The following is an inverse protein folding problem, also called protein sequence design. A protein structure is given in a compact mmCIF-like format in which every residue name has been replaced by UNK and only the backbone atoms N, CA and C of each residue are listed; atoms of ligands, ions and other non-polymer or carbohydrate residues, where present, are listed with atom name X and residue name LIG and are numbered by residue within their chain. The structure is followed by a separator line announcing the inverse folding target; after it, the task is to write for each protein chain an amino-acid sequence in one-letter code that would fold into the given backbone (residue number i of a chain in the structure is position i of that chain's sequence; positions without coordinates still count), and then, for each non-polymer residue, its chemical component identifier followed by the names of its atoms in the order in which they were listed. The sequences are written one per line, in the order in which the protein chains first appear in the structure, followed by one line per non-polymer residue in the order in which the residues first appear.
data_IF_228696854023
#
_entry.id   IF_228696854023
#
_cell.length_a   1.000
_cell.length_b   1.000
_cell.length_c   1.000
_cell.angle_alpha   90.00
_cell.angle_beta   90.00
_cell.angle_gamma   90.00
#
_symmetry.space_group_name_H-M   'P 1'
#
loop_
_entity.id
_entity.type
_entity.pdbx_description
1 polymer ?
#
# COMPACT_ATOMS: atom_id res chain seq x y z
N UNK A 1 -40.61 -1.02 -7.95
CA UNK A 1 -40.41 0.24 -7.91
C UNK A 1 -39.16 0.49 -6.89
N UNK A 2 -38.27 -0.66 -7.00
CA UNK A 2 -36.93 0.12 -6.25
C UNK A 2 -35.62 0.15 -6.93
N UNK A 3 -35.75 0.26 -8.34
CA UNK A 3 -35.00 0.42 -9.11
C UNK A 3 -34.41 2.04 -9.20
N UNK A 4 -35.63 3.41 -9.33
CA UNK A 4 -35.12 4.35 -9.44
C UNK A 4 -35.11 5.12 -8.02
N UNK A 5 -34.76 4.13 -6.67
CA UNK A 5 -33.72 4.61 -5.58
C UNK A 5 -32.34 4.41 -5.65
N UNK A 6 -32.28 3.42 -6.34
CA UNK A 6 -30.50 2.42 -6.74
C UNK A 6 -30.08 3.88 -7.52
N UNK A 7 -30.20 4.42 -8.31
CA UNK A 7 -29.83 5.28 -9.36
C UNK A 7 -29.68 6.56 -9.00
N UNK A 8 -30.12 6.65 -7.97
CA UNK A 8 -29.75 8.10 -7.07
C UNK A 8 -29.04 7.69 -6.21
N UNK A 9 -28.06 6.75 -6.00
CA UNK A 9 -27.34 6.52 -4.97
C UNK A 9 -25.68 6.42 -5.56
N UNK A 10 -25.69 6.53 -7.41
CA UNK A 10 -24.24 6.28 -7.62
C UNK A 10 -23.95 4.83 -7.90
N UNK A 11 -25.04 3.89 -8.33
CA UNK A 11 -24.52 2.73 -8.41
C UNK A 11 -24.65 2.60 -10.51
N UNK A 12 -23.22 2.31 -11.09
CA UNK A 12 -23.40 1.85 -12.22
C UNK A 12 -24.50 0.87 -12.52
N UNK A 13 -25.72 1.09 -12.71
CA UNK A 13 -26.44 -0.04 -13.50
C UNK A 13 -26.38 -0.37 -14.85
N UNK A 14 -26.01 -1.35 -15.51
CA UNK A 14 -25.57 -2.08 -17.06
C UNK A 14 -26.72 -2.97 -16.88
N UNK A 15 -28.15 -2.40 -17.72
CA UNK A 15 -28.88 -3.15 -18.37
C UNK A 15 -28.72 -3.96 -19.54
N UNK A 16 -28.79 -4.80 -19.80
CA UNK A 16 -28.37 -6.36 -21.21
C UNK A 16 -29.77 -6.94 -20.75
N UNK A 17 -30.94 -6.94 -22.13
CA UNK A 17 -31.76 -6.79 -22.63
C UNK A 17 -31.77 -8.21 -23.28
N UNK A 18 -32.22 -9.13 -22.16
CA UNK A 18 -31.83 -10.81 -22.79
C UNK A 18 -32.91 -11.44 -21.95
N UNK A 19 -33.38 -12.42 -22.68
CA UNK A 19 -34.69 -13.46 -21.78
C UNK A 19 -33.79 -14.78 -21.40
N UNK A 20 -33.25 -14.40 -20.16
CA UNK A 20 -32.32 -15.07 -19.32
C UNK A 20 -32.16 -14.42 -17.97
N UNK A 21 -32.41 -14.08 -17.04
CA UNK A 21 -32.20 -13.29 -16.55
C UNK A 21 -30.97 -14.41 -15.42
N UNK A 22 -29.62 -13.72 -15.48
CA UNK A 22 -28.83 -14.17 -14.30
C UNK A 22 -27.65 -12.67 -13.87
N UNK A 23 -27.79 -12.39 -12.99
CA UNK A 23 -26.89 -11.16 -12.47
C UNK A 23 -25.79 -11.91 -11.72
N UNK A 24 -24.83 -11.25 -12.27
CA UNK A 24 -23.18 -11.46 -11.89
C UNK A 24 -22.97 -10.33 -11.93
N UNK A 25 -22.16 -10.23 -10.77
CA UNK A 25 -20.97 -8.76 -10.16
C UNK A 25 -19.77 -9.01 -11.29
N UNK A 26 -20.01 -7.64 -11.63
CA UNK A 26 -18.56 -7.68 -12.51
C UNK A 26 -17.46 -7.33 -11.33
N UNK A 27 -16.08 -7.72 -11.76
CA UNK A 27 -15.25 -7.78 -10.98
C UNK A 27 -14.60 -5.69 -11.07
N UNK A 28 -14.91 -5.18 -9.83
CA UNK A 28 -13.94 -4.09 -9.54
C UNK A 28 -13.25 -3.39 -10.53
N UNK A 29 -14.20 -2.11 -11.00
CA UNK A 29 -13.58 -1.16 -11.99
C UNK A 29 -13.09 0.19 -11.26
N UNK A 30 -13.41 0.42 -10.09
CA UNK A 30 -13.31 1.60 -9.74
C UNK A 30 -13.94 1.24 -7.93
N UNK A 31 -13.81 2.19 -6.98
CA UNK A 31 -14.02 2.50 -5.74
C UNK A 31 -15.53 2.68 -5.86
N UNK A 32 -16.21 2.20 -5.37
CA UNK A 32 -17.97 2.74 -4.99
C UNK A 32 -17.99 4.62 -4.73
N UNK A 33 -19.35 4.86 -4.95
CA UNK A 33 -19.27 6.05 -4.17
C UNK A 33 -19.06 5.95 -2.24
N UNK A 34 -17.99 6.56 -1.99
CA UNK A 34 -17.34 5.92 -0.49
C UNK A 34 -18.82 7.37 0.36
N UNK A 35 -19.44 7.08 1.10
CA UNK A 35 -19.67 7.66 1.82
C UNK A 35 -19.41 8.32 3.47
N UNK A 36 -18.95 9.41 3.19
CA UNK A 36 -18.19 9.88 4.65
C UNK A 36 -18.50 10.70 5.37
N UNK A 37 -18.69 10.56 6.62
CA UNK A 37 -19.00 11.64 8.02
C UNK A 37 -18.52 12.99 7.60
N UNK A 38 -18.62 13.49 8.49
CA UNK A 38 -18.06 15.25 8.16
C UNK A 38 -16.14 14.71 9.37
N UNK A 39 -16.36 14.05 9.41
CA UNK A 39 -15.14 13.55 10.76
C UNK A 39 -14.41 12.77 10.08
N UNK A 40 -14.66 11.78 9.24
CA UNK A 40 -13.96 10.96 8.24
C UNK A 40 -13.55 11.92 7.60
N UNK A 41 -14.17 12.50 6.60
CA UNK A 41 -13.46 13.42 5.65
C UNK A 41 -12.24 14.34 6.25
N UNK A 42 -12.05 14.87 7.65
CA UNK A 42 -11.29 15.51 8.15
C UNK A 42 -10.13 14.88 8.17
N UNK A 43 -10.07 13.52 8.92
CA UNK A 43 -9.54 12.83 9.06
C UNK A 43 -8.40 12.36 7.96
N UNK A 44 -9.33 12.13 7.14
CA UNK A 44 -8.30 11.38 5.70
C UNK A 44 -7.92 12.57 4.66
N UNK A 45 -8.62 13.94 5.01
CA UNK A 45 -7.56 14.93 4.59
C UNK A 45 -6.62 15.34 5.89
N UNK A 46 -6.46 14.97 6.63
CA UNK A 46 -5.04 15.70 7.68
C UNK A 46 -4.53 14.42 7.32
N UNK A 47 -4.34 12.93 7.54
CA UNK A 47 -3.93 11.70 7.02
C UNK A 47 -2.82 12.17 5.92
N UNK A 48 -3.69 12.30 4.56
CA UNK A 48 -3.18 12.88 3.30
C UNK A 48 -2.27 13.82 2.79
N UNK A 49 -2.29 14.96 4.46
CA UNK A 49 -1.26 16.67 4.32
C UNK A 49 -0.04 16.08 5.46
N UNK A 50 -0.18 15.31 6.10
CA UNK A 50 0.73 15.13 7.39
C UNK A 50 1.24 13.35 6.65
N UNK A 51 0.92 12.93 6.40
CA UNK A 51 1.33 11.54 6.01
C UNK A 51 2.86 11.65 5.24
N UNK A 52 3.94 11.31 6.15
CA UNK A 52 5.62 11.04 5.91
C UNK A 52 5.44 10.34 4.65
N UNK A 53 6.09 10.87 3.46
CA UNK A 53 6.63 10.27 2.02
C UNK A 53 7.81 9.79 2.05
N UNK A 54 6.94 8.34 2.97
CA UNK A 54 7.64 6.78 3.01
C UNK A 54 7.38 6.02 2.15
N UNK A 55 6.57 6.41 1.14
CA UNK A 55 6.22 5.89 -0.14
C UNK A 55 6.50 6.53 -1.43
N UNK A 56 7.14 5.66 -2.48
CA UNK A 56 7.47 6.70 -3.94
C UNK A 56 6.22 5.82 -4.74
N UNK A 57 6.06 6.70 -5.97
CA UNK A 57 4.95 6.05 -6.93
C UNK A 57 3.06 6.67 -6.81
N UNK A 58 2.91 7.08 -5.42
CA UNK A 58 1.78 7.13 -5.19
C UNK A 58 1.76 8.50 -4.93
N UNK A 59 3.02 9.50 -5.25
CA UNK A 59 3.02 11.28 -4.45
C UNK A 59 1.74 11.73 -5.32
N UNK A 60 1.73 11.45 -6.84
CA UNK A 60 0.54 12.25 -7.65
C UNK A 60 -0.98 11.62 -7.46
N UNK A 61 -1.05 10.38 -6.80
CA UNK A 61 -2.27 9.82 -6.52
C UNK A 61 -2.69 10.22 -5.07
N UNK A 62 -1.54 10.72 -4.19
CA UNK A 62 -2.41 11.92 -2.93
C UNK A 62 -2.74 12.53 -3.16
N UNK A 63 -1.86 13.89 -4.16
CA UNK A 63 -2.37 15.05 -4.30
C UNK A 63 -4.01 14.92 -4.99
N UNK A 64 -4.25 14.01 -5.66
CA UNK A 64 -5.21 13.72 -6.68
C UNK A 64 -6.50 13.20 -5.74
N UNK A 65 -6.06 12.21 -4.88
CA UNK A 65 -6.98 12.15 -3.91
C UNK A 65 -7.53 13.16 -2.67
N UNK A 66 -6.76 14.21 -1.96
CA UNK A 66 -7.22 15.23 -1.72
C UNK A 66 -8.03 16.15 -2.16
N UNK A 67 -7.26 16.50 -3.47
CA UNK A 67 -8.29 17.12 -4.47
C UNK A 67 -9.50 16.75 -4.73
N UNK A 68 -9.83 15.48 -4.81
CA UNK A 68 -11.09 14.37 -5.06
C UNK A 68 -12.13 14.72 -3.63
N UNK A 69 -11.31 14.85 -2.74
CA UNK A 69 -11.43 14.53 -0.97
C UNK A 69 -12.35 16.23 -0.99
N UNK A 70 -11.53 17.31 -1.24
CA UNK A 70 -12.19 18.82 -1.01
C UNK A 70 -13.20 18.92 -2.36
N UNK A 71 -13.18 18.17 -3.53
CA UNK A 71 -14.49 18.90 -4.59
C UNK A 71 -15.99 17.69 -3.68
N UNK A 72 -15.44 17.04 -2.91
CA UNK A 72 -16.97 16.47 -2.85
C UNK A 72 -17.51 16.78 -1.49
N UNK A 73 -16.35 17.70 -0.55
CA UNK A 73 -16.76 18.28 1.07
C UNK A 73 -17.37 19.46 0.63
N UNK A 74 -18.85 19.51 2.22
CA UNK A 74 -19.29 21.08 1.78
C UNK A 74 -17.84 22.22 2.17
N UNK A 75 -18.62 23.43 2.12
CA UNK A 75 -17.89 24.54 1.92
C UNK A 75 -17.19 24.86 3.38
N UNK A 76 -18.08 24.47 4.46
CA UNK A 76 -17.48 24.78 5.81
C UNK A 76 -16.60 23.55 6.46
N UNK A 77 -16.77 22.41 6.06
CA UNK A 77 -15.69 21.71 5.66
C UNK A 77 -14.11 21.87 5.39
N UNK A 78 -14.89 21.75 3.91
CA UNK A 78 -13.28 22.40 3.06
C UNK A 78 -12.63 23.72 3.75
N UNK A 79 -12.98 24.98 4.19
CA UNK A 79 -12.45 25.89 4.86
C UNK A 79 -12.27 25.35 6.02
N UNK A 80 -12.89 25.02 7.17
CA UNK A 80 -11.68 24.21 7.96
C UNK A 80 -10.40 23.54 7.92
N UNK A 81 -10.65 22.11 6.56
CA UNK A 81 -9.44 21.57 6.08
C UNK A 81 -8.59 22.73 5.68
N UNK A 82 -8.96 23.35 5.06
CA UNK A 82 -7.71 24.40 4.34
C UNK A 82 -6.90 25.66 5.37
N UNK A 83 -7.98 26.29 6.77
CA UNK A 83 -7.20 26.94 8.00
C UNK A 83 -6.23 25.58 8.60
N UNK A 84 -6.21 24.62 8.36
CA UNK A 84 -5.77 23.51 8.80
C UNK A 84 -4.44 22.86 7.76
N UNK A 85 -4.30 23.81 6.75
CA UNK A 85 -2.52 23.57 5.74
C UNK A 85 -2.03 23.80 6.32
N UNK A 86 -1.09 22.19 6.97
CA UNK A 86 0.11 21.82 7.70
C UNK A 86 0.78 22.13 6.58
N UNK A 87 1.83 23.21 6.97
CA UNK A 87 3.37 22.85 6.13
C UNK A 87 3.62 22.42 6.70
N UNK A 88 3.78 20.69 6.34
CA UNK A 88 4.63 20.04 6.96
C UNK A 88 6.06 20.29 6.38
N UNK A 89 6.65 20.62 7.89
CA UNK A 89 7.89 20.86 7.40
C UNK A 89 8.38 19.52 7.51
N UNK A 90 9.13 18.66 6.61
CA UNK A 90 9.60 17.87 6.15
C UNK A 90 11.09 17.42 7.04
N UNK A 91 10.47 16.86 8.39
CA UNK A 91 10.97 16.69 9.62
C UNK A 91 12.51 16.09 9.29
N UNK A 92 13.13 17.53 9.46
CA UNK A 92 14.50 17.64 9.37
C UNK A 92 15.48 17.12 10.17
N UNK A 93 14.72 16.47 11.44
CA UNK A 93 15.58 15.83 12.69
C UNK A 93 15.35 14.29 11.99
N UNK A 94 16.35 13.46 12.03
CA UNK A 94 17.03 11.76 11.83
C UNK A 94 16.20 11.62 10.51
N UNK A 95 17.23 11.28 9.87
CA UNK A 95 17.51 10.01 8.60
C UNK A 95 15.84 9.63 8.19
N UNK A 96 15.65 10.33 6.92
CA UNK A 96 14.34 10.21 6.24
C UNK A 96 15.02 9.28 5.67
N UNK A 97 14.74 7.50 5.65
CA UNK A 97 14.99 6.65 4.65
C UNK A 97 14.85 7.01 3.44
N UNK A 98 15.27 5.93 2.40
CA UNK A 98 15.00 6.86 1.13
C UNK A 98 13.42 6.21 0.79
N UNK A 99 12.33 6.32 -0.01
CA UNK A 99 11.01 6.37 -0.05
C UNK A 99 10.93 5.03 -0.39
N UNK A 100 10.04 4.44 -0.04
CA UNK A 100 10.32 2.99 -0.80
C UNK A 100 8.86 2.88 -1.95
N UNK A 101 9.39 2.02 -3.13
CA UNK A 101 8.90 2.10 -4.20
C UNK A 101 7.37 1.05 -3.43
N UNK A 102 6.15 1.29 -4.35
CA UNK A 102 4.56 0.77 -4.22
C UNK A 102 4.84 -0.51 -4.30
N UNK A 103 5.16 -0.75 -5.24
CA UNK A 103 5.69 -2.11 -5.99
C UNK A 103 6.18 -3.09 -4.79
N UNK A 104 7.18 -2.70 -4.48
CA UNK A 104 7.72 -3.83 -2.96
C UNK A 104 7.10 -3.95 -2.30
N UNK A 105 6.37 -2.76 -1.94
CA UNK A 105 5.06 -2.75 -0.63
C UNK A 105 3.90 -4.20 -1.43
N UNK A 106 3.50 -3.75 -2.00
CA UNK A 106 2.49 -4.72 -2.73
C UNK A 106 3.08 -6.27 -3.24
N UNK A 107 4.37 -6.46 -3.27
CA UNK A 107 4.80 -7.44 -3.80
C UNK A 107 5.01 -8.08 -2.11
N UNK A 108 5.58 -7.49 -1.49
CA UNK A 108 5.31 -8.50 -0.14
C UNK A 108 3.90 -8.36 0.43
N UNK A 109 3.15 -7.53 0.92
CA UNK A 109 2.15 -8.11 1.00
C UNK A 109 1.29 -8.80 0.61
N UNK A 110 1.37 -8.91 -0.67
CA UNK A 110 0.96 -10.38 -1.51
C UNK A 110 1.33 -11.43 -1.06
N UNK A 111 2.75 -11.43 -0.65
CA UNK A 111 3.56 -12.78 -0.79
C UNK A 111 2.89 -13.08 0.85
N UNK A 112 2.73 -12.51 1.87
CA UNK A 112 2.44 -12.68 3.22
C UNK A 112 1.01 -12.67 2.95
N UNK A 113 -0.14 -12.75 2.50
CA UNK A 113 -1.55 -13.03 2.22
C UNK A 113 -1.86 -14.06 1.65
N UNK A 114 -1.08 -14.60 0.66
CA UNK A 114 -0.63 -15.71 0.03
C UNK A 114 -0.30 -16.64 0.60
N UNK A 115 0.63 -16.66 1.42
CA UNK A 115 1.76 -17.41 2.58
C UNK A 115 2.57 -17.66 1.38
N UNK A 116 3.15 -16.91 0.16
CA UNK A 116 3.80 -17.76 -0.59
C UNK A 116 5.30 -17.18 0.10
N UNK A 117 6.55 -17.77 -0.35
CA UNK A 117 7.84 -16.98 0.07
C UNK A 117 8.26 -16.17 -0.75
N UNK A 118 9.12 -14.76 0.20
CA UNK A 118 9.19 -13.72 -0.61
C UNK A 118 10.51 -14.04 -1.31
N UNK A 119 11.04 -14.07 -2.72
CA UNK A 119 11.99 -13.88 -2.79
C UNK A 119 12.54 -12.59 -4.01
N UNK A 120 13.91 -12.24 -3.11
CA UNK A 120 14.45 -10.46 -3.61
C UNK A 120 15.92 -10.84 -3.21
N UNK A 121 16.68 -9.73 -4.18
CA UNK A 121 17.98 -9.11 -4.02
C UNK A 121 17.65 -7.93 -2.62
N UNK A 122 18.99 -8.15 -2.12
CA UNK A 122 19.19 -7.28 -0.60
C UNK A 122 20.27 -6.54 -1.20
N UNK A 123 20.21 -5.14 -1.01
CA UNK A 123 21.09 -4.17 -0.91
C UNK A 123 22.21 -3.82 0.14
N UNK A 124 23.68 -3.76 -0.23
CA UNK A 124 24.43 -3.40 0.90
C UNK A 124 23.77 -2.28 1.55
N UNK A 125 24.73 -2.14 2.91
CA UNK A 125 24.40 -1.23 3.62
C UNK A 125 24.04 0.22 3.40
N UNK A 126 25.14 1.01 2.12
CA UNK A 126 25.27 2.07 1.39
C UNK A 126 23.98 2.24 0.06
N UNK A 127 23.35 1.24 0.08
CA UNK A 127 21.74 1.52 -0.73
C UNK A 127 22.68 0.52 -2.02
N UNK A 128 23.76 0.36 -2.67
CA UNK A 128 24.46 -0.52 -3.49
C UNK A 128 23.60 -1.51 -4.11
N UNK A 129 23.12 -2.45 -5.27
CA UNK A 129 22.94 -3.78 -5.26
C UNK A 129 23.64 -4.68 -5.85
N UNK A 130 24.52 -5.64 -5.14
CA UNK A 130 25.16 -6.40 -6.19
C UNK A 130 24.91 -7.08 -7.30
N UNK A 131 25.38 -6.44 -8.59
CA UNK A 131 25.15 -7.79 -9.74
C UNK A 131 26.16 -8.76 -9.81
N UNK A 132 25.13 -10.06 -10.52
CA UNK A 132 25.90 -11.12 -10.97
C UNK A 132 27.54 -11.23 -11.25
N UNK A 133 27.89 -10.03 -12.29
CA UNK A 133 29.26 -10.14 -12.29
C UNK A 133 30.58 -9.24 -10.70
N UNK A 134 29.83 -8.61 -9.33
CA UNK A 134 30.77 -8.13 -8.55
C UNK A 134 30.85 -9.53 -7.78
N UNK A 135 32.32 -9.17 -7.31
CA UNK A 135 32.62 -10.30 -6.03
C UNK A 135 31.44 -10.42 -5.01
N UNK A 136 31.65 -11.52 -4.80
CA UNK A 136 30.65 -11.60 -3.30
C UNK A 136 29.32 -11.62 -3.31
N UNK A 137 29.03 -11.51 -5.12
CA UNK A 137 27.20 -11.55 -5.19
C UNK A 137 26.32 -12.42 -4.63
N UNK A 138 25.54 -12.23 -3.41
CA UNK A 138 24.67 -13.46 -3.03
C UNK A 138 23.48 -13.39 -3.46
N UNK A 139 22.99 -14.80 -4.12
CA UNK A 139 22.15 -15.31 -4.29
C UNK A 139 20.92 -14.42 -3.81
N UNK A 140 19.56 -14.64 -4.55
CA UNK A 140 18.82 -13.91 -4.13
C UNK A 140 18.21 -14.49 -3.16
N UNK A 141 17.71 -13.84 -1.90
CA UNK A 141 17.20 -14.56 -0.39
C UNK A 141 16.20 -14.85 -0.71
N UNK A 142 15.59 -16.27 -0.37
CA UNK A 142 14.01 -16.42 -0.31
C UNK A 142 13.41 -17.13 1.00
N UNK A 143 12.38 -15.91 2.04
CA UNK A 143 12.15 -16.05 2.70
C UNK A 143 10.66 -16.08 3.28
N UNK A 144 10.24 -16.61 4.44
CA UNK A 144 8.68 -16.21 4.71
C UNK A 144 8.78 -14.86 5.39
N UNK A 145 7.42 -13.86 4.58
CA UNK A 145 7.33 -13.04 4.91
C UNK A 145 6.17 -13.24 6.07
N UNK A 146 5.93 -12.48 7.03
CA UNK A 146 4.62 -12.67 8.29
C UNK A 146 4.48 -11.46 8.48
N UNK A 147 5.28 -9.88 8.41
CA UNK A 147 4.24 -8.40 8.77
C UNK A 147 5.24 -7.72 7.73
N UNK A 148 4.54 -6.49 7.44
CA UNK A 148 4.91 -5.55 7.37
C UNK A 148 4.69 -4.30 7.87
N UNK A 149 5.31 -3.84 8.96
CA UNK A 149 5.36 -2.77 9.76
C UNK A 149 6.81 -1.33 9.92
N UNK A 150 5.70 -0.41 10.44
CA UNK A 150 6.83 1.26 9.99
C UNK A 150 6.84 1.41 11.43
N UNK A 151 8.35 1.29 11.46
CA UNK A 151 8.88 1.77 12.94
C UNK A 151 10.11 3.06 12.68
N UNK A 152 9.82 4.47 13.25
CA UNK A 152 10.86 5.72 13.25
C UNK A 152 10.70 5.79 11.80
N UNK A 153 9.62 5.70 11.02
CA UNK A 153 9.42 6.55 9.58
C UNK A 153 10.13 5.64 8.31
N UNK A 154 10.37 4.46 8.94
CA UNK A 154 10.78 3.29 8.25
C UNK A 154 9.88 1.97 7.95
N UNK A 155 9.67 1.19 6.54
CA UNK A 155 9.32 0.25 6.52
C UNK A 155 10.09 -1.09 6.70
N UNK A 156 9.96 -1.86 7.69
CA UNK A 156 10.30 -3.38 7.97
C UNK A 156 9.66 -4.14 7.60
N UNK A 157 9.95 -5.36 6.95
CA UNK A 157 9.58 -6.69 6.89
C UNK A 157 10.10 -7.71 7.74
N UNK A 158 8.97 -8.15 8.68
CA UNK A 158 9.20 -9.57 9.46
C UNK A 158 9.33 -10.70 9.19
N UNK A 159 10.45 -11.32 9.05
CA UNK A 159 10.16 -12.62 8.31
C UNK A 159 10.76 -13.73 9.23
N UNK A 160 11.08 -15.07 8.76
CA UNK A 160 11.29 -16.35 8.99
C UNK A 160 12.16 -17.17 8.42
N UNK A 161 13.26 -17.25 8.48
CA UNK A 161 14.36 -17.67 7.81
C UNK A 161 13.92 -19.18 8.06
N UNK A 162 13.66 -19.70 6.33
CA UNK A 162 12.89 -21.34 6.26
C UNK A 162 13.78 -22.59 6.88
N UNK A 163 14.83 -22.43 6.89
CA UNK A 163 16.21 -23.43 6.59
C UNK A 163 16.11 -23.24 8.34
N UNK A 164 16.92 -21.85 8.80
CA UNK A 164 17.29 -21.86 10.33
C UNK A 164 15.97 -21.41 10.85
N UNK A 165 15.17 -21.58 10.94
CA UNK A 165 13.44 -21.41 11.94
C UNK A 165 13.67 -19.94 12.51
N UNK A 166 14.36 -19.28 12.07
CA UNK A 166 15.10 -17.82 12.69
C UNK A 166 14.01 -17.19 12.33
N UNK A 167 13.58 -15.66 13.13
CA UNK A 167 13.44 -14.71 12.93
C UNK A 167 14.13 -13.60 12.78
N UNK A 168 13.97 -12.62 11.95
CA UNK A 168 14.48 -11.67 10.85
C UNK A 168 13.94 -10.60 10.44
N UNK A 169 14.65 -9.72 10.26
CA UNK A 169 14.09 -8.43 9.82
C UNK A 169 14.82 -7.54 8.66
N UNK A 170 14.20 -6.84 7.97
CA UNK A 170 14.75 -6.47 6.41
C UNK A 170 13.93 -5.59 6.26
N UNK A 171 15.63 -4.15 6.17
CA UNK A 171 14.49 -2.89 5.58
C UNK A 171 13.83 -3.05 4.47
N UNK A 172 12.46 -2.77 4.24
CA UNK A 172 12.12 -2.85 2.94
C UNK A 172 12.54 -1.32 1.90
N UNK A 173 13.19 -0.67 2.04
CA UNK A 173 13.93 0.02 1.02
C UNK A 173 14.84 -0.10 0.77
N UNK A 174 15.42 -1.48 1.05
CA UNK A 174 16.73 -2.47 0.90
C UNK A 174 16.44 -3.39 0.02
N UNK A 175 15.29 -3.59 -0.40
CA UNK A 175 14.80 -5.02 -1.10
C UNK A 175 14.25 -4.71 -2.50
N UNK A 176 14.87 -5.22 -3.66
CA UNK A 176 14.53 -5.80 -4.80
C UNK A 176 13.67 -7.00 -4.83
N UNK A 177 12.45 -7.17 -5.19
CA UNK A 177 11.21 -8.46 -5.13
C UNK A 177 11.98 -8.67 -6.62
N UNK A 178 12.16 -10.12 -6.80
CA UNK A 178 12.00 -11.04 -8.15
C UNK A 178 10.14 -11.47 -8.12
N UNK A 179 10.34 -11.27 -9.72
CA UNK A 179 8.89 -11.67 -10.24
C UNK A 179 8.11 -13.01 -9.88
N UNK A 180 9.30 -13.77 -10.21
CA UNK A 180 8.55 -15.30 -9.49
C UNK A 180 7.79 -15.30 -8.35
N UNK A 181 6.65 -15.64 -8.37
CA UNK A 181 5.77 -16.55 -6.89
C UNK A 181 7.19 -17.50 -6.31
N UNK A 182 7.31 -17.11 -5.30
CA UNK A 182 7.64 -18.21 -4.20
C UNK A 182 7.17 -19.55 -3.67
N UNK A 183 7.74 -20.42 -3.01
CA UNK A 183 6.81 -21.71 -2.62
C UNK A 183 5.73 -21.17 -1.49
N UNK A 184 4.89 -22.19 -1.57
CA UNK A 184 3.99 -21.47 -0.34
C UNK A 184 4.32 -22.03 0.82
N UNK A 185 3.97 -21.84 2.14
CA UNK A 185 4.32 -21.70 3.72
C UNK A 185 3.50 -22.25 4.38
N UNK A 186 3.10 -22.79 5.32
CA UNK A 186 2.64 -22.78 6.43
C UNK A 186 2.59 -21.64 7.53
N UNK A 187 2.15 -20.65 7.88
CA UNK A 187 2.57 -19.31 8.93
C UNK A 187 2.78 -20.08 10.37
N UNK A 188 3.54 -19.44 10.48
CA UNK A 188 4.03 -19.46 12.36
C UNK A 188 4.01 -18.54 13.05
N UNK A 189 3.04 -18.79 14.11
CA UNK A 189 2.55 -17.67 15.05
C UNK A 189 3.61 -16.62 15.52
N UNK A 190 4.09 -15.46 15.83
CA UNK A 190 5.22 -14.70 16.76
C UNK A 190 4.43 -14.96 17.91
N UNK A 191 5.68 -16.11 18.47
CA UNK A 191 5.87 -16.03 20.46
C UNK A 191 5.72 -15.22 21.43
#
# INVERSE_FOLDING_TARGET
RDIETLRELGYPVETLKGPGGGYRLGTAGKLPPLVLDDDQAIAIALALQTAPATVTGIDDAVGRALTTLRQVMPARLRAASEAFEVTSLRNYWDFAAPPVDVATLQAAGSAIRTNHTLRFDYAEPDGHFLAPADPGFPPPAEIEPHHLVVWAGRWYLIVREPVAATWATYRVDRIRPKAAVGRSFTPHPLG
#
